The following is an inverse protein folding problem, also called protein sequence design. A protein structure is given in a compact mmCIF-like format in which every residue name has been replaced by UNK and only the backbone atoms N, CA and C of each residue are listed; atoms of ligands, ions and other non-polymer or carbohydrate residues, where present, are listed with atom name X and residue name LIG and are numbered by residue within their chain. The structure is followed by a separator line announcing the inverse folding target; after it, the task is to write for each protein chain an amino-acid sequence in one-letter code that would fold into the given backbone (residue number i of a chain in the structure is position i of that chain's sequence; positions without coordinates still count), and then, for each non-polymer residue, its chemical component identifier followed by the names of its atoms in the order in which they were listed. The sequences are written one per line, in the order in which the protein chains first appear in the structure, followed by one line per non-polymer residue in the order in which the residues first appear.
data_IF_065625901061
#
_entry.id   IF_065625901061
#
_cell.length_a   1.000
_cell.length_b   1.000
_cell.length_c   1.000
_cell.angle_alpha   90.00
_cell.angle_beta   90.00
_cell.angle_gamma   90.00
#
_symmetry.space_group_name_H-M   'P 1'
#
loop_
_entity.id
_entity.type
_entity.pdbx_description
1 polymer ?
#
# COMPACT_ATOMS: atom_id res chain seq x y z
N UNK A 1 -60.66 17.37 41.38
CA UNK A 1 -60.08 18.64 40.77
C UNK A 1 -59.66 19.18 42.50
N UNK A 2 -58.67 20.30 42.09
CA UNK A 2 -57.99 21.33 43.06
C UNK A 2 -58.97 21.98 43.56
N UNK A 3 -59.23 22.67 44.76
CA UNK A 3 -60.23 22.74 45.49
C UNK A 3 -59.53 24.78 45.43
N UNK A 4 -61.17 25.46 45.27
CA UNK A 4 -60.88 27.27 45.32
C UNK A 4 -61.59 26.65 46.84
N UNK A 5 -61.44 27.59 47.45
CA UNK A 5 -62.10 28.27 49.26
C UNK A 5 -62.82 29.01 48.85
N UNK A 6 -62.26 30.08 48.00
CA UNK A 6 -62.60 31.60 48.05
C UNK A 6 -63.85 31.45 47.16
N UNK A 7 -65.41 31.63 47.53
CA UNK A 7 -66.32 31.58 46.72
C UNK A 7 -67.07 32.92 46.75
N UNK A 8 -67.43 33.31 45.51
CA UNK A 8 -68.32 34.27 45.23
C UNK A 8 -69.60 34.82 46.04
N UNK A 9 -69.87 35.84 46.40
CA UNK A 9 -71.23 36.12 47.02
C UNK A 9 -72.17 36.45 46.72
N UNK A 10 -73.80 36.04 47.26
CA UNK A 10 -74.28 36.52 45.88
C UNK A 10 -74.65 36.99 44.49
N UNK A 11 -74.07 35.84 43.64
CA UNK A 11 -74.28 34.85 42.68
C UNK A 11 -75.40 34.45 41.71
N UNK A 12 -76.32 34.11 42.55
CA UNK A 12 -77.80 33.44 42.12
C UNK A 12 -78.30 34.33 41.31
N UNK A 13 -79.43 34.04 40.52
CA UNK A 13 -80.28 35.03 39.62
C UNK A 13 -80.77 35.90 39.84
N UNK A 14 -81.87 35.58 41.16
CA UNK A 14 -82.59 36.05 41.81
C UNK A 14 -81.72 36.66 43.70
N UNK A 15 -80.73 36.79 43.76
CA UNK A 15 -79.89 37.63 44.66
C UNK A 15 -80.32 39.45 45.03
N UNK A 16 -80.08 39.17 46.01
CA UNK A 16 -80.88 40.49 46.65
C UNK A 16 -79.35 41.57 46.54
N UNK A 17 -79.77 42.00 45.47
CA UNK A 17 -78.04 42.91 44.51
C UNK A 17 -78.69 43.99 43.83
N UNK A 18 -78.30 45.42 44.42
CA UNK A 18 -78.61 46.47 43.41
C UNK A 18 -78.44 46.19 41.64
N UNK A 19 -79.20 46.69 41.09
CA UNK A 19 -79.27 46.75 39.55
C UNK A 19 -77.46 47.36 39.29
N UNK A 20 -76.63 47.19 37.67
CA UNK A 20 -75.86 47.80 38.05
C UNK A 20 -75.96 49.71 37.33
N UNK A 21 -76.64 49.92 36.54
CA UNK A 21 -77.28 51.17 36.96
C UNK A 21 -77.26 51.97 38.08
N UNK A 22 -78.12 51.45 38.81
CA UNK A 22 -78.50 51.69 40.50
C UNK A 22 -76.90 52.62 41.04
N UNK A 23 -76.27 51.12 40.62
CA UNK A 23 -75.02 50.90 41.48
C UNK A 23 -73.56 52.26 41.10
N UNK A 24 -73.77 52.29 39.75
CA UNK A 24 -73.14 53.57 39.35
C UNK A 24 -73.62 54.65 39.35
N UNK A 25 -74.68 54.99 39.62
CA UNK A 25 -75.56 56.62 40.23
C UNK A 25 -75.57 56.36 41.34
N UNK A 26 -75.10 55.44 42.46
CA UNK A 26 -75.29 55.43 43.67
C UNK A 26 -74.03 56.56 44.54
N UNK A 27 -73.88 57.79 45.34
CA UNK A 27 -73.68 58.87 45.84
C UNK A 27 -72.37 58.12 46.84
N UNK A 28 -72.95 56.78 47.35
CA UNK A 28 -72.13 55.89 47.83
C UNK A 28 -70.64 54.80 47.74
N UNK A 29 -70.82 55.17 45.89
CA UNK A 29 -69.91 54.11 45.16
C UNK A 29 -68.36 55.35 45.46
N UNK A 30 -68.67 56.30 45.31
CA UNK A 30 -67.44 57.39 45.60
C UNK A 30 -66.75 58.05 46.87
N UNK A 31 -68.23 57.94 47.84
CA UNK A 31 -68.02 58.39 49.32
C UNK A 31 -67.98 57.02 50.27
N UNK A 32 -68.34 55.70 49.98
CA UNK A 32 -68.84 55.28 50.99
C UNK A 32 -69.94 55.41 51.41
N UNK A 33 -70.88 54.46 52.73
CA UNK A 33 -72.42 54.83 53.57
C UNK A 33 -71.37 55.76 54.56
N UNK A 34 -71.78 56.89 54.47
CA UNK A 34 -71.51 58.14 55.56
C UNK A 34 -72.20 58.23 56.61
N UNK A 35 -73.33 58.30 56.64
CA UNK A 35 -74.36 58.03 57.65
C UNK A 35 -75.99 56.98 57.23
N UNK A 36 -76.26 57.23 57.94
CA UNK A 36 -77.62 56.16 57.41
C UNK A 36 -77.72 54.62 57.99
N UNK A 37 -78.63 54.07 57.30
CA UNK A 37 -78.38 52.37 56.75
C UNK A 37 -78.28 52.38 55.66
N UNK A 38 -77.08 51.64 55.00
CA UNK A 38 -76.67 51.15 53.83
C UNK A 38 -77.86 50.03 54.01
N UNK A 39 -78.55 49.67 52.57
CA UNK A 39 -79.71 48.94 52.16
C UNK A 39 -78.70 47.46 51.74
N UNK A 40 -79.02 46.30 52.08
CA UNK A 40 -78.65 45.13 52.23
C UNK A 40 -78.24 44.91 50.44
N UNK A 41 -79.43 45.09 49.40
CA UNK A 41 -78.75 44.83 48.20
C UNK A 41 -77.66 46.01 47.65
N UNK A 42 -77.98 47.02 48.17
CA UNK A 42 -76.05 47.78 47.92
C UNK A 42 -74.81 46.99 48.45
N UNK A 43 -75.05 46.71 50.11
CA UNK A 43 -74.06 46.00 50.42
C UNK A 43 -73.73 44.97 49.86
N UNK A 44 -75.03 43.99 49.69
CA UNK A 44 -74.71 42.49 48.40
C UNK A 44 -73.55 42.96 47.44
N UNK A 45 -74.26 44.09 46.64
CA UNK A 45 -73.41 44.81 45.04
C UNK A 45 -71.93 44.88 45.66
N UNK A 46 -71.38 45.39 46.70
CA UNK A 46 -69.95 45.61 47.13
C UNK A 46 -69.58 44.26 47.16
N UNK A 47 -69.78 43.56 48.15
CA UNK A 47 -69.48 42.23 48.56
C UNK A 47 -69.40 41.20 47.41
N UNK A 48 -70.31 40.75 46.81
CA UNK A 48 -70.03 40.37 45.25
C UNK A 48 -68.94 40.61 44.52
N UNK A 49 -68.78 42.20 43.87
CA UNK A 49 -68.01 42.85 43.53
C UNK A 49 -66.24 42.05 43.29
N UNK A 50 -66.52 42.44 44.89
CA UNK A 50 -65.04 42.02 45.91
C UNK A 50 -64.68 40.29 45.48
N UNK A 51 -65.77 39.93 46.24
CA UNK A 51 -65.73 38.00 45.77
C UNK A 51 -65.82 37.47 45.32
N UNK A 52 -65.95 38.08 43.79
CA UNK A 52 -66.31 37.63 42.33
C UNK A 52 -64.67 37.62 42.00
N UNK A 53 -64.12 38.45 41.71
CA UNK A 53 -62.87 38.94 41.56
C UNK A 53 -62.11 37.60 42.60
N UNK A 54 -62.05 37.65 43.55
CA UNK A 54 -61.19 36.96 44.41
C UNK A 54 -61.54 35.01 44.45
N UNK A 55 -62.75 34.72 43.89
CA UNK A 55 -62.88 33.38 43.70
C UNK A 55 -62.17 33.49 41.98
N UNK A 56 -62.30 34.60 41.23
CA UNK A 56 -61.98 34.26 39.85
C UNK A 56 -60.36 34.30 39.81
N UNK A 57 -59.58 34.38 41.13
CA UNK A 57 -58.42 34.90 40.95
C UNK A 57 -57.47 33.64 41.50
N UNK A 58 -58.64 33.27 42.30
CA UNK A 58 -58.30 31.51 43.36
C UNK A 58 -59.09 30.45 42.71
N UNK A 59 -59.35 30.45 41.61
CA UNK A 59 -60.22 29.67 40.95
C UNK A 59 -58.50 29.24 39.41
N UNK A 60 -58.31 30.11 39.35
CA UNK A 60 -57.05 30.10 37.78
C UNK A 60 -56.05 29.66 38.70
N UNK A 61 -55.88 30.34 40.03
CA UNK A 61 -54.44 29.55 40.83
C UNK A 61 -55.15 28.11 40.88
N UNK A 62 -56.50 27.51 41.54
CA UNK A 62 -56.18 26.39 41.48
C UNK A 62 -55.99 25.17 40.58
N UNK A 63 -56.50 25.95 39.18
CA UNK A 63 -56.23 25.55 37.85
C UNK A 63 -54.68 25.33 37.62
N UNK A 64 -54.03 26.80 37.66
CA UNK A 64 -52.46 26.41 37.24
C UNK A 64 -51.62 25.53 37.68
N UNK A 65 -52.15 25.79 39.39
CA UNK A 65 -51.10 25.14 40.05
C UNK A 65 -51.22 23.49 40.48
N UNK A 66 -52.43 22.92 39.55
CA UNK A 66 -53.67 22.13 40.37
C UNK A 66 -53.28 21.48 41.88
N UNK A 67 -53.48 22.42 42.58
CA UNK A 67 -53.40 22.74 43.94
C UNK A 67 -54.62 23.48 44.88
N UNK A 68 -54.73 22.92 45.61
CA UNK A 68 -55.71 23.38 46.74
C UNK A 68 -55.65 24.97 46.93
N UNK A 69 -56.48 26.08 47.12
CA UNK A 69 -56.32 27.36 46.99
C UNK A 69 -57.49 27.33 48.46
N UNK A 70 -56.83 27.70 49.94
CA UNK A 70 -57.70 27.93 51.21
C UNK A 70 -57.36 28.85 51.46
N UNK A 71 -58.56 29.48 51.84
CA UNK A 71 -58.71 30.09 52.87
C UNK A 71 -58.26 29.94 54.24
N UNK A 72 -57.17 29.99 54.78
CA UNK A 72 -56.92 29.71 55.77
C UNK A 72 -56.39 31.29 56.62
N UNK A 73 -55.95 32.41 56.08
CA UNK A 73 -54.87 33.32 56.56
C UNK A 73 -54.05 33.67 56.27
N UNK A 74 -53.25 32.62 55.34
CA UNK A 74 -52.15 32.37 55.25
C UNK A 74 -51.74 32.94 53.73
N UNK A 75 -51.33 34.02 53.74
CA UNK A 75 -50.89 35.53 52.92
C UNK A 75 -49.98 35.08 52.42
N UNK A 76 -48.50 34.22 52.85
CA UNK A 76 -47.78 33.71 52.24
C UNK A 76 -47.55 33.12 51.41
N UNK A 77 -48.33 31.47 51.74
CA UNK A 77 -48.83 30.35 50.48
C UNK A 77 -49.57 31.07 49.42
N UNK A 78 -50.42 31.97 49.66
CA UNK A 78 -51.44 32.85 48.86
C UNK A 78 -50.37 33.42 47.63
N UNK A 79 -49.79 34.32 47.93
CA UNK A 79 -48.68 34.92 47.15
C UNK A 79 -47.50 33.85 46.28
N UNK A 80 -47.73 32.73 47.27
CA UNK A 80 -46.45 31.72 46.61
C UNK A 80 -47.52 30.99 45.35
N UNK A 81 -48.94 30.80 45.62
CA UNK A 81 -49.40 29.78 44.76
C UNK A 81 -49.89 30.93 43.56
N UNK A 82 -50.26 32.58 43.88
CA UNK A 82 -50.37 33.12 42.89
C UNK A 82 -49.19 33.20 41.55
N UNK A 83 -48.07 33.72 42.22
CA UNK A 83 -46.66 33.66 41.69
C UNK A 83 -46.86 32.51 40.52
N UNK A 84 -46.95 31.26 41.33
CA UNK A 84 -46.88 29.88 40.44
C UNK A 84 -47.79 29.51 39.40
N UNK A 85 -48.91 29.96 39.51
CA UNK A 85 -49.92 29.95 38.53
C UNK A 85 -49.60 30.91 37.36
N UNK A 86 -49.17 31.74 37.53
CA UNK A 86 -48.38 33.33 36.79
C UNK A 86 -47.48 32.54 35.50
N UNK A 87 -46.46 32.06 36.60
CA UNK A 87 -45.12 31.44 35.63
C UNK A 87 -45.47 30.05 34.84
N UNK A 88 -46.71 29.40 35.38
CA UNK A 88 -46.61 28.10 34.61
C UNK A 88 -47.89 28.98 33.68
N UNK A 89 -47.94 29.77 33.45
CA UNK A 89 -48.57 30.70 31.53
C UNK A 89 -47.95 31.72 30.96
N UNK A 90 -46.44 31.93 31.58
CA UNK A 90 -45.54 33.02 31.20
C UNK A 90 -44.37 32.52 31.50
N UNK A 91 -43.56 32.81 30.05
CA UNK A 91 -42.00 33.09 30.29
C UNK A 91 -41.52 34.29 31.38
N UNK A 92 -40.77 33.93 32.64
CA UNK A 92 -39.83 35.30 33.15
C UNK A 92 -39.21 36.14 32.15
N UNK A 93 -38.89 37.16 32.28
CA UNK A 93 -38.94 38.04 31.13
C UNK A 93 -37.06 37.87 31.13
N UNK A 94 -37.06 37.86 29.74
CA UNK A 94 -35.22 37.11 29.56
C UNK A 94 -34.60 37.65 28.08
N UNK A 95 -33.55 38.38 28.52
CA UNK A 95 -33.04 38.98 27.35
C UNK A 95 -32.95 37.90 26.14
N UNK A 96 -32.36 37.07 26.42
CA UNK A 96 -31.84 36.16 25.21
C UNK A 96 -33.15 35.74 24.67
N UNK A 97 -34.62 35.64 25.28
CA UNK A 97 -35.32 34.71 24.62
C UNK A 97 -36.50 36.17 24.03
N UNK A 98 -36.04 37.60 24.44
CA UNK A 98 -36.77 38.72 24.05
C UNK A 98 -36.18 38.70 22.71
N UNK A 99 -34.49 38.54 22.52
CA UNK A 99 -33.97 38.68 21.13
C UNK A 99 -34.12 37.97 20.01
N UNK A 100 -34.23 36.36 20.38
CA UNK A 100 -34.65 35.39 19.63
C UNK A 100 -36.24 35.74 19.22
N UNK A 101 -37.23 36.20 20.05
CA UNK A 101 -38.22 36.29 19.73
C UNK A 101 -38.72 37.27 18.62
N UNK A 102 -37.57 38.24 18.60
CA UNK A 102 -37.63 39.60 17.59
C UNK A 102 -37.06 39.42 16.33
N UNK A 103 -36.57 38.20 16.15
CA UNK A 103 -36.22 37.48 14.58
C UNK A 103 -37.52 37.68 13.67
N UNK A 104 -37.15 38.49 12.71
CA UNK A 104 -38.15 37.78 11.09
C UNK A 104 -37.93 36.51 10.68
N UNK A 105 -38.90 35.76 11.33
CA UNK A 105 -38.74 34.60 10.50
C UNK A 105 -39.47 34.48 8.93
N UNK A 106 -38.39 34.06 8.57
CA UNK A 106 -38.32 33.27 6.80
C UNK A 106 -38.33 32.15 6.96
N UNK A 107 -38.24 31.57 5.48
CA UNK A 107 -37.49 30.68 5.16
C UNK A 107 -36.36 30.42 4.92
N UNK A 108 -35.30 29.16 4.90
CA UNK A 108 -34.32 29.07 4.85
C UNK A 108 -33.11 30.53 5.85
N UNK A 109 -33.60 30.71 7.10
CA UNK A 109 -33.06 31.61 8.13
C UNK A 109 -32.31 30.30 9.02
N UNK A 110 -30.78 30.70 9.41
CA UNK A 110 -30.78 30.15 10.99
C UNK A 110 -30.47 31.10 11.63
N UNK A 111 -30.92 31.18 12.88
CA UNK A 111 -30.50 31.91 14.16
C UNK A 111 -29.15 32.06 14.39
N UNK A 112 -28.46 32.54 14.85
CA UNK A 112 -27.28 32.69 15.38
C UNK A 112 -26.74 33.67 16.41
N UNK A 113 -26.18 33.62 17.47
CA UNK A 113 -25.57 34.45 18.47
C UNK A 113 -24.10 35.28 17.93
N UNK A 114 -24.87 36.54 18.18
CA UNK A 114 -23.53 37.70 17.72
C UNK A 114 -22.83 38.14 19.08
N UNK A 115 -23.40 37.58 20.16
CA UNK A 115 -23.05 38.38 21.31
C UNK A 115 -23.74 37.87 22.22
N UNK A 116 -23.80 38.39 23.62
CA UNK A 116 -24.43 38.27 25.03
C UNK A 116 -25.86 38.66 24.58
N UNK A 117 -27.08 37.96 24.81
CA UNK A 117 -28.51 38.74 24.11
C UNK A 117 -28.72 39.78 22.89
N UNK A 118 -27.60 39.18 22.29
CA UNK A 118 -27.78 39.19 20.77
C UNK A 118 -27.50 38.35 19.56
N UNK A 119 -28.83 38.46 18.85
CA UNK A 119 -29.28 37.39 17.78
C UNK A 119 -29.28 38.18 16.22
N UNK A 120 -29.02 37.40 15.45
CA UNK A 120 -28.99 37.57 14.10
C UNK A 120 -29.47 36.35 13.31
N UNK A 121 -29.79 36.46 12.04
CA UNK A 121 -30.44 35.27 11.25
C UNK A 121 -29.14 35.45 10.06
N UNK A 122 -28.86 34.77 9.51
CA UNK A 122 -27.95 33.93 8.66
C UNK A 122 -28.82 33.24 7.49
N UNK A 123 -28.90 33.58 6.07
CA UNK A 123 -29.19 32.76 5.14
C UNK A 123 -28.69 31.37 5.25
N UNK A 124 -29.36 30.07 5.30
CA UNK A 124 -28.41 28.58 4.48
C UNK A 124 -29.37 28.52 3.22
N UNK A 125 -27.86 27.98 2.39
CA UNK A 125 -28.23 27.52 0.84
C UNK A 125 -28.75 26.20 1.19
N UNK A 126 -29.25 25.55 0.09
CA UNK A 126 -29.94 24.03 0.01
C UNK A 126 -29.38 23.45 -0.01
N UNK A 127 -28.11 23.62 -0.03
CA UNK A 127 -26.77 22.40 0.11
C UNK A 127 -26.36 22.38 1.74
N UNK A 128 -25.86 23.51 2.52
CA UNK A 128 -25.71 23.68 3.68
C UNK A 128 -27.18 22.93 4.78
N UNK A 129 -28.37 23.46 4.31
CA UNK A 129 -29.46 22.60 4.85
C UNK A 129 -29.05 20.82 4.89
N UNK A 130 -28.89 20.58 3.37
CA UNK A 130 -28.95 19.03 3.53
C UNK A 130 -27.67 18.41 4.17
N UNK A 131 -26.31 19.25 4.23
CA UNK A 131 -25.51 19.21 4.71
C UNK A 131 -25.77 18.70 6.35
N UNK A 132 -26.44 19.76 7.23
CA UNK A 132 -26.98 19.31 8.26
C UNK A 132 -27.70 18.35 8.86
N UNK A 133 -28.37 18.10 7.70
CA UNK A 133 -29.68 17.06 7.93
C UNK A 133 -29.31 15.55 7.35
N UNK A 134 -27.73 15.07 7.85
CA UNK A 134 -26.67 13.99 7.58
C UNK A 134 -26.94 14.19 9.10
N UNK A 135 -26.85 12.29 9.13
CA UNK A 135 -27.17 12.03 10.02
C UNK A 135 -25.28 11.16 10.81
N UNK A 136 -24.64 11.04 10.17
CA UNK A 136 -23.37 10.85 10.24
C UNK A 136 -22.50 11.67 9.58
N UNK A 137 -20.80 11.17 9.90
CA UNK A 137 -19.77 12.24 9.00
C UNK A 137 -19.64 11.45 7.75
N UNK A 138 -19.95 10.05 7.67
CA UNK A 138 -19.97 9.68 6.24
C UNK A 138 -20.92 9.93 5.22
N UNK A 139 -22.28 10.11 6.16
CA UNK A 139 -23.41 10.92 5.43
C UNK A 139 -23.32 11.89 5.12
N UNK A 140 -22.03 13.39 5.71
CA UNK A 140 -22.10 14.17 5.22
C UNK A 140 -20.79 14.43 3.98
N UNK A 141 -19.90 13.41 4.31
CA UNK A 141 -18.99 13.24 3.25
C UNK A 141 -19.09 12.61 1.79
N UNK A 142 -20.07 11.90 1.82
CA UNK A 142 -20.97 11.40 0.47
C UNK A 142 -21.73 12.62 0.11
N UNK A 143 -22.25 13.95 0.72
CA UNK A 143 -23.18 14.46 0.43
C UNK A 143 -22.38 15.70 -0.26
N UNK A 144 -21.04 15.87 0.21
CA UNK A 144 -19.64 16.80 -0.38
C UNK A 144 -19.40 16.42 -1.40
N UNK A 145 -19.49 14.83 -2.15
CA UNK A 145 -19.01 14.47 -2.92
C UNK A 145 -17.47 13.77 -2.94
N UNK A 146 -17.33 13.85 -1.42
CA UNK A 146 -15.59 13.57 -1.79
C UNK A 146 -15.18 12.02 -1.61
N UNK A 147 -14.71 11.26 -2.58
CA UNK A 147 -14.00 10.11 -2.63
C UNK A 147 -13.22 9.47 -1.57
N UNK A 148 -13.47 8.29 -1.52
CA UNK A 148 -12.88 7.11 -0.56
C UNK A 148 -11.11 7.92 -0.14
N UNK A 149 -10.77 8.38 -0.78
CA UNK A 149 -9.26 8.92 -0.28
C UNK A 149 -9.16 10.00 0.40
N UNK A 150 -10.21 10.86 0.46
CA UNK A 150 -10.58 11.54 1.30
C UNK A 150 -11.07 11.16 3.19
N UNK A 151 -11.21 9.76 3.30
CA UNK A 151 -11.10 8.81 4.52
C UNK A 151 -9.76 7.91 4.89
N UNK A 152 -8.89 8.19 4.39
CA UNK A 152 -7.78 7.66 4.35
C UNK A 152 -6.59 8.59 4.77
N UNK A 153 -5.66 8.07 5.50
CA UNK A 153 -4.02 8.58 5.97
C UNK A 153 -3.28 8.75 4.89
N UNK A 154 -2.42 9.74 4.74
CA UNK A 154 -1.11 9.88 4.03
C UNK A 154 -0.30 8.60 4.24
N UNK A 155 0.40 8.42 3.82
CA UNK A 155 1.58 7.95 4.21
C UNK A 155 3.11 8.73 4.99
N UNK A 156 2.88 8.49 5.96
CA UNK A 156 4.09 9.08 6.72
C UNK A 156 5.70 9.09 6.21
N UNK A 157 6.16 8.32 6.02
CA UNK A 157 7.64 7.38 5.53
C UNK A 157 7.09 6.50 4.48
N UNK A 158 9.01 6.39 3.92
CA UNK A 158 9.01 5.14 3.12
C UNK A 158 8.68 3.71 3.55
N UNK A 159 8.59 3.64 4.96
CA UNK A 159 8.74 1.99 5.62
C UNK A 159 6.68 2.08 5.71
N UNK A 160 5.86 2.90 5.96
CA UNK A 160 4.86 3.11 6.18
C UNK A 160 4.19 2.06 5.36
N UNK A 161 3.48 1.08 6.22
CA UNK A 161 3.40 -0.62 5.52
C UNK A 161 1.72 -0.31 6.44
N UNK A 162 0.87 0.85 6.88
CA UNK A 162 -0.43 0.81 7.35
C UNK A 162 -1.57 0.40 5.82
N UNK A 163 -2.35 -0.58 6.24
CA UNK A 163 -3.08 -1.08 5.40
C UNK A 163 -3.94 -0.23 5.29
N UNK A 164 -4.10 0.62 3.84
CA UNK A 164 -5.60 1.13 3.77
C UNK A 164 -4.90 2.43 3.19
N UNK A 165 -3.44 3.07 4.02
CA UNK A 165 -3.22 4.19 3.85
C UNK A 165 -3.11 4.87 2.14
N UNK A 166 -3.01 6.03 1.86
CA UNK A 166 -2.72 7.10 0.48
C UNK A 166 -1.26 6.48 0.37
N UNK A 167 -0.48 6.51 -1.02
CA UNK A 167 0.74 6.38 -1.07
C UNK A 167 0.91 7.99 -1.95
N UNK A 168 2.16 8.84 -1.18
CA UNK A 168 2.50 9.88 -1.72
C UNK A 168 3.60 9.64 -2.54
N UNK A 169 2.90 9.78 -3.72
CA UNK A 169 3.73 10.42 -5.27
C UNK A 169 4.61 11.65 -4.82
N UNK A 170 5.55 11.58 -5.46
CA UNK A 170 7.01 12.46 -5.10
C UNK A 170 7.47 12.75 -3.64
N UNK A 171 6.85 11.90 -3.22
CA UNK A 171 7.78 11.88 -1.18
C UNK A 171 8.20 10.42 -1.57
N UNK A 172 9.23 9.91 -0.59
CA UNK A 172 9.72 9.02 -0.63
C UNK A 172 10.69 8.70 -1.52
N UNK A 173 10.83 9.32 -2.40
CA UNK A 173 10.76 9.03 -3.92
C UNK A 173 10.43 7.72 -4.48
N UNK A 174 8.87 7.93 -4.87
CA UNK A 174 8.11 7.27 -5.77
C UNK A 174 8.19 8.60 -6.90
N UNK A 175 8.91 9.21 -7.99
CA UNK A 175 8.65 10.08 -8.96
C UNK A 175 9.46 10.58 -8.76
N UNK A 176 10.13 10.80 -7.69
CA UNK A 176 10.98 12.07 -7.20
C UNK A 176 12.51 12.19 -8.09
N UNK A 177 13.31 13.10 -8.57
CA UNK A 177 14.49 12.98 -9.28
C UNK A 177 15.89 13.24 -8.20
N UNK A 178 16.26 12.11 -7.76
CA UNK A 178 17.44 12.69 -6.94
C UNK A 178 17.66 10.83 -5.68
N UNK A 179 18.45 10.45 -5.67
CA UNK A 179 18.62 9.59 -4.68
C UNK A 179 19.29 10.29 -3.43
N UNK A 180 18.50 10.58 -2.13
CA UNK A 180 19.53 11.11 -1.10
C UNK A 180 19.87 10.06 0.01
N UNK A 181 20.95 9.93 0.03
CA UNK A 181 21.54 8.98 0.43
C UNK A 181 21.39 8.88 1.94
N UNK A 182 20.44 9.69 2.39
CA UNK A 182 19.96 9.36 3.68
C UNK A 182 18.89 8.24 4.17
N UNK A 183 18.50 7.59 2.88
CA UNK A 183 17.44 6.74 3.28
C UNK A 183 17.76 5.40 2.91
N UNK A 184 17.44 4.26 3.94
CA UNK A 184 17.28 2.82 3.48
C UNK A 184 16.35 2.05 3.04
N UNK A 185 16.63 1.99 1.59
CA UNK A 185 15.90 1.25 1.03
C UNK A 185 15.39 2.15 -0.94
N UNK A 186 14.20 1.56 -1.56
CA UNK A 186 13.92 2.08 -2.24
C UNK A 186 13.57 3.84 -2.46
N UNK A 187 14.48 4.34 -3.08
CA UNK A 187 14.29 6.14 -3.03
C UNK A 187 13.96 6.82 -3.98
N UNK A 188 14.00 6.52 -5.00
CA UNK A 188 13.31 6.68 -6.83
C UNK A 188 13.28 5.81 -7.98
N UNK A 189 11.79 5.79 -7.87
CA UNK A 189 11.31 5.21 -9.34
C UNK A 189 11.20 6.18 -10.39
N UNK A 190 11.30 6.17 -11.38
CA UNK A 190 11.52 7.32 -12.42
C UNK A 190 12.09 6.95 -13.99
N UNK A 191 11.17 7.68 -14.69
CA UNK A 191 11.55 7.00 -16.33
C UNK A 191 12.65 8.20 -16.92
N UNK A 192 13.34 7.68 -17.96
CA UNK A 192 14.35 8.56 -18.42
C UNK A 192 14.16 7.99 -19.99
N UNK A 193 14.30 9.26 -20.90
CA UNK A 193 13.89 9.01 -22.23
C UNK A 193 15.28 8.39 -23.08
N UNK A 194 15.12 8.36 -23.78
CA UNK A 194 16.33 7.91 -25.24
C UNK A 194 17.27 9.46 -25.15
N UNK A 195 18.35 8.97 -25.44
CA UNK A 195 19.52 9.78 -25.11
C UNK A 195 19.80 10.72 -24.22
N UNK A 196 19.43 10.49 -23.02
CA UNK A 196 19.42 11.21 -21.51
C UNK A 196 21.05 10.26 -21.13
N UNK A 197 21.51 11.00 -20.55
CA UNK A 197 22.99 10.14 -20.03
C UNK A 197 23.17 9.40 -19.02
N UNK A 198 22.01 9.78 -18.28
CA UNK A 198 21.65 8.89 -16.89
C UNK A 198 21.58 7.17 -17.09
N UNK A 199 21.09 7.04 -19.13
CA UNK A 199 20.88 6.00 -18.72
C UNK A 199 21.81 4.64 -19.39
N UNK A 200 22.03 3.38 -19.27
CA UNK A 200 23.33 2.57 -19.15
C UNK A 200 23.66 2.92 -20.79
N UNK A 201 22.52 2.96 -21.82
CA UNK A 201 22.58 3.39 -23.34
C UNK A 201 22.03 4.44 -23.78
N UNK A 202 22.06 4.97 -25.26
CA UNK A 202 21.85 5.90 -25.56
C UNK A 202 20.63 5.79 -26.25
N UNK A 203 20.58 4.69 -26.58
CA UNK A 203 19.59 4.51 -27.86
C UNK A 203 18.04 3.78 -26.95
N UNK A 204 17.71 4.12 -25.95
CA UNK A 204 16.28 2.96 -25.32
C UNK A 204 16.14 3.49 -24.35
N UNK A 205 14.85 3.71 -23.98
CA UNK A 205 14.22 4.07 -22.59
C UNK A 205 14.62 3.39 -21.75
N UNK A 206 14.12 3.88 -20.50
CA UNK A 206 14.48 3.56 -18.97
C UNK A 206 13.61 3.32 -17.70
N UNK A 207 13.18 2.82 -17.43
CA UNK A 207 12.86 2.68 -15.88
C UNK A 207 13.58 2.39 -14.67
N UNK A 208 14.45 3.78 -14.01
CA UNK A 208 15.02 3.67 -12.92
C UNK A 208 14.71 3.34 -12.02
N UNK A 209 15.21 2.21 -11.32
CA UNK A 209 14.70 2.02 -9.62
C UNK A 209 16.03 2.59 -8.52
N UNK A 210 16.36 3.60 -7.82
CA UNK A 210 17.28 3.66 -7.06
C UNK A 210 17.01 2.81 -5.49
N UNK A 211 18.37 1.81 -5.30
CA UNK A 211 18.14 1.76 -4.12
C UNK A 211 19.22 2.58 -3.12
N UNK A 212 18.77 3.16 -2.04
CA UNK A 212 19.72 3.56 -1.20
C UNK A 212 20.11 2.79 0.13
N UNK A 213 21.69 2.22 0.06
CA UNK A 213 22.01 2.12 1.55
C UNK A 213 22.11 3.13 2.51
N UNK A 214 22.81 2.95 3.32
CA UNK A 214 23.46 3.57 4.77
C UNK A 214 24.03 4.37 4.40
N UNK A 215 23.54 6.01 4.13
CA UNK A 215 24.29 7.19 3.92
C UNK A 215 25.89 7.43 3.32
N UNK A 216 26.04 6.32 2.08
CA UNK A 216 27.35 6.55 1.34
C UNK A 216 26.98 5.70 0.14
N UNK A 217 26.45 4.39 0.26
CA UNK A 217 26.47 3.29 -0.46
C UNK A 217 24.85 2.91 -1.12
N UNK A 218 24.82 3.02 -2.32
CA UNK A 218 23.68 2.88 -3.00
C UNK A 218 23.75 2.14 -4.39
N UNK A 219 22.65 1.62 -4.87
CA UNK A 219 22.41 0.92 -6.35
C UNK A 219 21.63 1.28 -7.21
N UNK A 220 21.92 1.86 -8.32
CA UNK A 220 20.87 1.58 -9.15
C UNK A 220 20.11 0.68 -9.95
N UNK A 221 19.25 0.06 -10.56
CA UNK A 221 18.59 -0.69 -11.58
C UNK A 221 17.89 0.02 -12.45
N UNK A 222 18.11 -0.13 -14.08
CA UNK A 222 17.90 0.22 -15.08
C UNK A 222 17.43 -0.45 -15.79
N UNK A 223 16.17 -0.56 -16.17
CA UNK A 223 15.25 -1.64 -16.61
C UNK A 223 14.61 -1.16 -18.40
N UNK A 224 15.15 -1.97 -19.16
CA UNK A 224 15.17 -1.56 -20.75
C UNK A 224 13.35 -1.30 -20.78
N UNK A 225 12.89 -0.43 -21.44
CA UNK A 225 11.66 -0.48 -21.98
C UNK A 225 11.47 -0.86 -23.82
N UNK A 226 12.28 -1.83 -24.05
CA UNK A 226 12.50 -2.09 -25.56
C UNK A 226 10.85 -2.49 -26.00
N UNK A 227 10.88 -2.34 -27.23
CA UNK A 227 9.07 -2.58 -27.86
C UNK A 227 9.26 -4.24 -28.23
N UNK A 228 10.60 -4.46 -28.22
CA UNK A 228 10.60 -6.03 -29.67
C UNK A 228 11.71 -6.67 -28.93
N UNK A 229 12.77 -6.61 -27.81
CA UNK A 229 13.45 -7.42 -27.74
C UNK A 229 13.60 -8.15 -26.53
N UNK A 230 14.24 -8.57 -25.82
CA UNK A 230 13.94 -9.52 -24.71
C UNK A 230 14.50 -8.00 -23.43
N UNK A 231 13.63 -8.00 -22.36
CA UNK A 231 14.08 -6.50 -21.70
C UNK A 231 15.59 -6.85 -20.52
N UNK A 232 16.49 -5.59 -21.15
CA UNK A 232 18.07 -5.60 -20.45
C UNK A 232 17.52 -5.14 -19.15
N UNK A 233 18.42 -5.82 -18.28
CA UNK A 233 18.35 -5.39 -16.79
C UNK A 233 19.71 -4.77 -16.73
N UNK A 234 20.14 -3.43 -16.54
CA UNK A 234 21.83 -3.21 -15.86
C UNK A 234 21.41 -2.88 -14.45
N UNK A 235 22.22 -3.04 -13.96
CA UNK A 235 22.87 -2.57 -12.02
C UNK A 235 24.14 -1.87 -12.22
N UNK A 236 24.44 -0.28 -11.07
CA UNK A 236 25.32 0.38 -11.03
C UNK A 236 25.37 0.16 -9.86
N UNK A 237 26.06 0.82 -9.00
CA UNK A 237 26.64 1.21 -7.81
C UNK A 237 26.78 2.52 -7.73
N UNK A 238 26.89 3.06 -6.41
CA UNK A 238 27.38 4.42 -6.25
C UNK A 238 27.81 4.63 -4.44
N UNK A 239 29.10 5.18 -4.63
CA UNK A 239 29.98 5.66 -3.38
C UNK A 239 29.89 7.05 -3.07
N UNK A 240 28.87 7.60 -2.04
CA UNK A 240 28.71 9.37 -2.17
C UNK A 240 28.29 10.01 -3.67
N UNK A 241 29.11 10.61 -4.42
CA UNK A 241 28.75 11.06 -5.82
C UNK A 241 29.28 10.39 -6.78
N UNK A 242 29.99 9.34 -6.45
CA UNK A 242 31.01 8.68 -7.46
C UNK A 242 29.90 7.26 -7.81
N UNK A 243 29.77 7.00 -9.25
CA UNK A 243 28.74 5.71 -9.66
C UNK A 243 30.03 4.85 -10.50
N UNK A 244 29.66 4.04 -10.53
CA UNK A 244 30.24 2.75 -11.56
C UNK A 244 29.71 2.77 -12.52
N UNK A 245 30.55 2.18 -13.68
CA UNK A 245 30.28 2.07 -14.90
C UNK A 245 28.83 1.06 -14.93
N UNK A 246 27.82 1.15 -15.91
CA UNK A 246 26.91 0.45 -15.45
C UNK A 246 26.84 -1.17 -16.58
N UNK A 247 26.87 -2.20 -15.25
CA UNK A 247 26.78 -3.22 -15.44
C UNK A 247 25.88 -3.82 -16.27
N UNK A 248 25.66 -4.76 -17.35
CA UNK A 248 24.14 -5.71 -17.67
C UNK A 248 24.68 -6.73 -16.96
N UNK A 249 22.88 -7.53 -16.77
CA UNK A 249 22.54 -8.52 -16.05
C UNK A 249 22.31 -9.59 -17.63
N UNK A 250 23.10 -10.53 -18.14
CA UNK A 250 23.27 -11.33 -18.87
C UNK A 250 21.98 -12.71 -18.41
N UNK A 251 21.13 -13.30 -19.23
CA UNK A 251 20.33 -14.05 -19.18
C UNK A 251 20.45 -14.97 -20.21
N UNK A 252 19.46 -16.17 -19.97
CA UNK A 252 19.55 -17.48 -21.04
C UNK A 252 19.22 -16.65 -22.82
N UNK A 253 18.18 -15.69 -22.03
CA UNK A 253 17.60 -14.73 -23.49
C UNK A 253 17.94 -13.43 -23.90
N UNK A 254 19.13 -13.25 -23.15
CA UNK A 254 20.40 -11.70 -23.19
C UNK A 254 21.32 -12.44 -22.80
N UNK A 255 22.35 -13.33 -23.76
CA UNK A 255 23.63 -13.57 -23.38
C UNK A 255 24.68 -12.70 -24.10
N UNK A 256 25.96 -12.34 -23.57
CA UNK A 256 27.27 -11.66 -23.67
C UNK A 256 27.08 -11.95 -24.88
N UNK A 257 27.42 -11.25 -26.07
CA UNK A 257 27.89 -11.21 -27.71
C UNK A 257 29.32 -11.59 -27.61
N UNK A 258 30.14 -11.86 -26.96
CA UNK A 258 31.07 -12.89 -26.53
C UNK A 258 31.10 -13.76 -25.77
N UNK A 259 31.61 -15.43 -26.06
CA UNK A 259 31.74 -16.35 -25.68
C UNK A 259 32.92 -15.84 -24.04
N UNK A 260 32.88 -15.98 -23.03
CA UNK A 260 34.15 -15.69 -22.70
C UNK A 260 35.22 -16.96 -22.18
N UNK A 261 36.48 -16.66 -22.62
CA UNK A 261 37.50 -17.29 -22.51
C UNK A 261 37.48 -17.75 -21.25
N UNK A 262 38.05 -19.58 -21.04
CA UNK A 262 38.55 -19.90 -19.25
C UNK A 262 39.54 -19.04 -18.39
N UNK A 263 39.30 -18.04 -17.41
CA UNK A 263 40.39 -17.42 -16.83
C UNK A 263 42.04 -18.08 -16.32
N UNK A 264 41.50 -19.44 -16.66
CA UNK A 264 42.88 -20.27 -16.31
C UNK A 264 42.79 -21.45 -17.65
N UNK A 265 43.49 -21.58 -18.54
CA UNK A 265 43.40 -22.78 -19.40
C UNK A 265 44.22 -24.01 -18.61
N UNK A 266 42.99 -24.71 -19.86
CA UNK A 266 42.54 -26.63 -19.35
C UNK A 266 43.53 -27.06 -20.22
N UNK A 267 44.31 -27.74 -19.86
CA UNK A 267 44.72 -28.98 -20.31
C UNK A 267 44.24 -29.96 -21.02
N UNK A 268 43.62 -30.19 -22.11
CA UNK A 268 42.91 -31.03 -23.04
C UNK A 268 43.80 -32.12 -23.31
N UNK A 269 43.75 -33.32 -22.95
CA UNK A 269 45.43 -34.62 -22.65
C UNK A 269 44.65 -35.71 -23.86
N UNK A 270 45.36 -36.17 -24.88
CA UNK A 270 44.99 -37.41 -24.73
C UNK A 270 45.99 -38.36 -24.31
N UNK A 271 45.35 -39.72 -23.78
CA UNK A 271 46.24 -40.62 -22.84
C UNK A 271 45.97 -42.15 -24.07
N UNK A 272 46.80 -42.89 -23.36
CA UNK A 272 47.12 -44.24 -24.03
C UNK A 272 47.84 -44.19 -24.73
N UNK A 273 47.90 -45.41 -26.10
CA UNK A 273 48.81 -45.45 -27.03
C UNK A 273 49.49 -44.19 -27.67
N UNK A 274 49.06 -43.37 -27.59
CA UNK A 274 49.21 -41.83 -27.95
C UNK A 274 49.24 -41.34 -27.12
N UNK A 275 50.01 -40.01 -26.38
CA UNK A 275 49.54 -38.75 -25.24
C UNK A 275 50.24 -37.44 -26.05
N UNK A 276 49.22 -36.76 -25.90
CA UNK A 276 49.55 -34.91 -26.14
C UNK A 276 48.56 -34.54 -24.89
N UNK A 277 49.15 -33.08 -25.30
CA UNK A 277 48.26 -32.29 -24.13
C UNK A 277 48.41 -31.21 -24.77
N UNK A 278 47.64 -30.09 -24.96
CA UNK A 278 47.90 -28.84 -25.06
C UNK A 278 46.60 -28.09 -24.05
N UNK A 279 47.18 -26.36 -23.77
CA UNK A 279 46.10 -25.55 -22.83
C UNK A 279 44.96 -25.18 -23.87
N UNK A 280 44.07 -25.04 -23.55
CA UNK A 280 42.72 -24.62 -24.12
C UNK A 280 41.93 -23.37 -23.11
N UNK A 281 41.60 -22.15 -23.44
CA UNK A 281 40.73 -21.10 -23.08
C UNK A 281 39.51 -21.27 -23.87
N UNK A 282 39.68 -21.31 -24.78
CA UNK A 282 38.48 -21.05 -26.00
C UNK A 282 38.62 -19.75 -26.45
N UNK A 283 40.36 -18.65 -26.27
CA UNK A 283 40.38 -17.52 -27.47
C UNK A 283 40.85 -17.89 -28.63
N UNK A 284 41.22 -18.98 -28.82
CA UNK A 284 41.99 -19.41 -30.19
C UNK A 284 41.31 -20.71 -30.54
N UNK A 285 41.90 -21.30 -31.82
CA UNK A 285 41.81 -22.56 -31.82
C UNK A 285 43.38 -23.51 -31.21
N UNK A 286 43.64 -24.56 -31.10
CA UNK A 286 44.89 -25.11 -30.12
C UNK A 286 45.25 -26.31 -30.84
N UNK A 287 46.00 -26.59 -31.09
CA UNK A 287 46.41 -27.87 -31.63
C UNK A 287 47.30 -28.57 -30.50
N UNK A 288 46.82 -30.19 -30.20
CA UNK A 288 47.42 -30.81 -29.37
C UNK A 288 48.55 -31.40 -30.38
N UNK A 289 50.10 -31.25 -29.74
CA UNK A 289 51.19 -32.37 -30.19
C UNK A 289 50.98 -33.17 -29.95
N UNK A 290 50.98 -34.68 -30.85
CA UNK A 290 50.63 -36.27 -30.21
C UNK A 290 51.91 -36.88 -30.70
N UNK A 291 52.51 -37.30 -29.64
CA UNK A 291 53.36 -38.25 -29.84
C UNK A 291 52.57 -39.86 -29.49
N UNK A 292 52.66 -40.66 -30.58
CA UNK A 292 52.23 -41.79 -30.30
C UNK A 292 53.16 -43.02 -30.04
N UNK A 293 52.77 -44.15 -28.99
CA UNK A 293 53.79 -45.05 -27.92
C UNK A 293 54.32 -46.14 -29.64
N UNK A 294 55.50 -46.54 -29.27
CA UNK A 294 56.20 -47.29 -30.22
C UNK A 294 55.19 -48.65 -30.46
N UNK A 295 54.61 -48.99 -28.97
CA UNK A 295 53.79 -50.19 -29.07
C UNK A 295 53.04 -50.17 -30.03
N UNK A 296 52.28 -48.93 -30.21
CA UNK A 296 50.99 -48.46 -31.22
C UNK A 296 51.87 -48.58 -32.63
N UNK A 297 53.53 -48.26 -33.11
CA UNK A 297 53.82 -48.18 -34.20
C UNK A 297 53.85 -49.44 -35.05
N UNK A 298 53.34 -50.65 -34.51
CA UNK A 298 53.06 -51.92 -35.17
C UNK A 298 54.71 -52.65 -35.50
N UNK A 299 55.55 -52.99 -34.59
CA UNK A 299 56.98 -53.23 -34.63
C UNK A 299 56.71 -54.97 -34.95
N UNK A 300 57.44 -55.44 -36.20
CA UNK A 300 57.14 -56.82 -36.30
C UNK A 300 58.67 -57.26 -35.85
N UNK A 301 58.98 -57.46 -34.53
CA UNK A 301 60.08 -58.40 -34.30
C UNK A 301 59.99 -59.56 -34.73
N UNK A 302 61.36 -59.73 -35.63
CA UNK A 302 61.58 -60.64 -35.60
C UNK A 302 63.38 -61.15 -35.60
N UNK A 303 63.28 -62.38 -34.69
CA UNK A 303 64.73 -62.95 -33.90
C UNK A 303 64.82 -64.12 -34.97
N UNK A 304 66.35 -64.60 -34.67
CA UNK A 304 67.10 -65.80 -35.15
C UNK A 304 66.35 -66.70 -33.79
N UNK A 305 65.57 -67.66 -34.00
CA UNK A 305 65.21 -68.46 -32.89
C UNK A 305 66.43 -69.80 -32.23
N UNK A 306 66.92 -70.56 -31.50
CA UNK A 306 68.12 -70.91 -31.07
C UNK A 306 67.71 -72.39 -32.59
N UNK A 307 68.71 -73.04 -32.92
CA UNK A 307 68.62 -74.12 -33.26
C UNK A 307 68.14 -75.03 -32.77
N UNK A 308 66.76 -75.80 -33.99
CA UNK A 308 66.30 -76.79 -33.20
C UNK A 308 66.40 -77.82 -34.04
N UNK A 309 67.37 -78.78 -33.64
CA UNK A 309 68.01 -79.91 -34.33
C UNK A 309 66.49 -81.20 -34.35
N UNK A 310 66.49 -81.67 -35.32
CA UNK A 310 66.21 -83.26 -35.08
C UNK A 310 66.83 -84.21 -35.15
N UNK A 311 66.71 -84.80 -34.63
CA UNK A 311 67.93 -86.01 -34.44
C UNK A 311 69.71 -86.30 -33.95
N UNK A 312 69.95 -87.22 -33.79
CA UNK A 312 71.65 -87.66 -32.81
C UNK A 312 72.46 -87.69 -33.96
N UNK A 313 73.73 -87.17 -33.95
CA UNK A 313 75.08 -87.48 -33.76
C UNK A 313 75.50 -87.67 -35.26
N UNK A 314 75.32 -87.28 -36.75
CA UNK A 314 75.91 -86.58 -37.68
C UNK A 314 75.19 -86.17 -38.70
N UNK A 315 74.93 -85.37 -38.71
CA UNK A 315 74.17 -84.43 -40.08
C UNK A 315 74.68 -83.42 -40.55
N UNK A 316 74.79 -83.54 -41.94
CA UNK A 316 75.40 -82.12 -42.70
C UNK A 316 74.33 -81.12 -42.45
N UNK A 317 74.54 -80.13 -42.18
CA UNK A 317 73.76 -78.77 -42.19
C UNK A 317 73.88 -78.44 -43.15
N UNK A 318 72.67 -77.83 -44.05
CA UNK A 318 72.65 -76.12 -44.66
C UNK A 318 72.44 -75.19 -43.93
N UNK A 319 73.70 -74.11 -43.52
CA UNK A 319 73.12 -72.90 -43.12
C UNK A 319 73.37 -72.01 -44.45
N UNK A 320 71.90 -71.34 -44.23
CA UNK A 320 71.44 -69.98 -44.61
C UNK A 320 71.35 -68.81 -44.20
N UNK A 321 71.71 -67.86 -44.80
CA UNK A 321 72.31 -66.17 -44.22
C UNK A 321 70.62 -65.71 -43.26
N UNK A 322 70.67 -65.31 -42.08
CA UNK A 322 69.23 -64.25 -42.06
C UNK A 322 68.51 -63.80 -43.01
N UNK A 323 67.12 -63.99 -42.67
CA UNK A 323 66.08 -63.33 -43.63
C UNK A 323 65.76 -64.08 -44.69
N UNK A 324 66.54 -65.10 -45.13
CA UNK A 324 66.46 -66.16 -45.87
C UNK A 324 65.54 -66.90 -45.61
N UNK A 325 64.16 -67.77 -46.66
CA UNK A 325 63.71 -68.79 -46.58
C UNK A 325 64.17 -69.97 -47.61
N UNK A 326 64.24 -71.11 -47.27
CA UNK A 326 64.20 -72.49 -48.65
C UNK A 326 63.09 -72.56 -49.04
N UNK A 327 63.20 -72.34 -50.38
CA UNK A 327 61.99 -72.73 -50.71
C UNK A 327 62.26 -74.01 -52.00
N UNK A 328 63.50 -74.71 -51.92
CA UNK A 328 63.81 -76.07 -52.17
C UNK A 328 65.14 -76.16 -52.00
N UNK A 329 65.40 -77.35 -52.11
CA UNK A 329 66.95 -78.49 -52.04
C UNK A 329 66.67 -79.40 -53.32
N UNK A 330 67.53 -79.18 -54.13
CA UNK A 330 68.28 -79.90 -55.36
C UNK A 330 69.44 -81.02 -54.77
N UNK A 331 69.34 -82.35 -54.78
CA UNK A 331 70.46 -83.06 -54.66
C UNK A 331 70.81 -83.79 -56.18
N UNK A 332 72.23 -83.60 -57.00
CA UNK A 332 72.29 -84.17 -58.57
C UNK A 332 74.00 -84.70 -57.77
N UNK A 333 73.93 -85.49 -58.59
CA UNK A 333 75.37 -86.38 -58.62
C UNK A 333 76.59 -85.85 -58.90
N UNK A 334 77.46 -85.34 -57.17
CA UNK A 334 78.53 -84.24 -57.22
C UNK A 334 77.93 -82.97 -56.60
N UNK A 335 76.87 -82.57 -56.84
CA UNK A 335 76.57 -80.96 -56.22
C UNK A 335 75.04 -80.81 -55.65
N UNK A 336 75.41 -80.33 -54.79
CA UNK A 336 74.16 -79.96 -53.56
C UNK A 336 73.97 -78.26 -53.93
N UNK A 337 72.09 -77.94 -54.47
CA UNK A 337 71.97 -76.80 -54.01
C UNK A 337 70.77 -76.37 -53.33
N UNK A 338 70.93 -75.20 -52.94
CA UNK A 338 69.29 -74.44 -52.09
C UNK A 338 69.08 -72.87 -52.94
N UNK A 339 67.72 -73.71 -52.88
CA UNK A 339 67.20 -72.36 -53.67
C UNK A 339 66.43 -71.20 -52.49
N UNK A 340 67.18 -70.40 -52.12
CA UNK A 340 66.65 -69.57 -50.91
C UNK A 340 65.76 -68.27 -51.90
N UNK A 341 65.01 -67.76 -50.78
CA UNK A 341 64.66 -66.49 -51.45
C UNK A 341 64.17 -65.57 -50.38
N UNK A 342 64.48 -64.01 -50.15
CA UNK A 342 64.66 -63.32 -49.39
C UNK A 342 63.11 -63.06 -48.54
N UNK A 343 63.02 -63.08 -47.69
CA UNK A 343 61.89 -62.95 -46.64
C UNK A 343 62.02 -61.04 -46.90
N UNK A 344 60.22 -60.71 -47.08
CA UNK A 344 60.36 -59.40 -47.53
C UNK A 344 59.19 -58.46 -46.07
N UNK A 345 59.16 -57.97 -45.67
CA UNK A 345 58.53 -57.24 -45.08
C UNK A 345 57.62 -55.55 -45.66
N UNK A 346 56.84 -55.42 -45.27
CA UNK A 346 55.79 -54.21 -45.89
C UNK A 346 56.21 -53.43 -44.64
N UNK A 347 56.87 -52.18 -45.03
CA UNK A 347 56.95 -51.17 -44.53
C UNK A 347 56.18 -49.46 -44.51
N UNK A 348 55.19 -49.00 -44.18
CA UNK A 348 54.44 -48.20 -44.64
C UNK A 348 53.83 -48.59 -45.93
N UNK A 349 54.36 -48.06 -47.24
CA UNK A 349 53.73 -48.75 -48.54
C UNK A 349 55.17 -49.21 -49.58
N UNK A 350 56.50 -49.35 -48.62
CA UNK A 350 57.25 -50.04 -49.47
C UNK A 350 57.76 -51.57 -48.61
N UNK A 351 58.08 -52.17 -49.79
CA UNK A 351 58.52 -53.88 -49.48
C UNK A 351 59.82 -53.92 -49.09
N UNK A 352 60.26 -54.14 -48.37
CA UNK A 352 62.14 -54.01 -47.46
C UNK A 352 62.36 -55.68 -47.01
N UNK A 353 63.66 -55.97 -47.79
CA UNK A 353 64.06 -57.33 -47.59
C UNK A 353 64.44 -57.30 -45.68
N UNK A 354 64.20 -58.36 -45.48
CA UNK A 354 64.26 -58.74 -43.97
C UNK A 354 65.73 -59.12 -43.66
N UNK A 355 66.64 -58.63 -43.07
CA UNK A 355 67.56 -59.24 -42.57
C UNK A 355 69.17 -58.72 -43.11
N UNK A 356 69.26 -57.20 -43.33
CA UNK A 356 69.81 -56.28 -43.50
C UNK A 356 70.41 -55.40 -42.39
N UNK A 357 70.90 -56.07 -41.35
CA UNK A 357 71.19 -54.72 -40.28
C UNK A 357 72.69 -55.01 -40.24
#
# INVERSE_FOLDING_TARGET
MAINNFKPFATAANANVTTQTDWESLPALASGFTAGKASSAQVNKALRQATFVAAAVAQFMANKNNADVLDNGDLNAFITAFTNALNKTSQPLDATLTAIAQLTTAANKFPYFTGVDTVALTDLTSAARSLLARDSADSMLNYLGTGTAAKKNAQSNVFDNTAGALMLLGAFGFGGVGATSANTGITNVYYLPIGDKGNPEPYQNYVHINLAGTSFYSSRIALSLNGTDNPRIFIKNRSGTTESDWTEVYTTRNPPASVPTLTTARNISISGDATGSAPFNGSADANISVTVADSAKGVIQLREGSLSTIGTTSQNFISINTGLLIRGISFVAGSQSVNVRPLQMLLGSQWVTVGLS
#
